data_IF_791949019107
#
_entry.id   IF_791949019107
#
_cell.length_a   1.000
_cell.length_b   1.000
_cell.length_c   1.000
_cell.angle_alpha   90.00
_cell.angle_beta   90.00
_cell.angle_gamma   90.00
#
_symmetry.space_group_name_H-M   'P 1'
#
loop_
_entity.id
_entity.type
_entity.pdbx_description
1 polymer ?
#
# COMPACT_ATOMS: atom_id res chain seq x y z
N UNK A 1 -12.85 36.71 21.92
CA UNK A 1 -12.60 36.25 21.00
C UNK A 1 -11.55 35.88 20.36
N UNK A 2 -10.78 34.80 20.39
CA UNK A 2 -9.67 33.42 19.40
C UNK A 2 -9.61 34.81 18.58
N UNK A 3 -8.40 35.33 18.18
CA UNK A 3 -8.33 36.06 16.41
C UNK A 3 -7.66 34.18 15.78
N UNK A 4 -8.25 34.08 14.88
CA UNK A 4 -8.62 32.60 13.99
C UNK A 4 -6.77 32.45 13.55
N UNK A 5 -6.42 31.60 14.12
CA UNK A 5 -5.12 31.13 13.93
C UNK A 5 -4.57 30.92 12.43
N UNK A 6 -3.24 31.81 11.93
CA UNK A 6 -3.17 31.26 11.15
C UNK A 6 -2.70 29.63 10.36
N UNK A 7 -2.94 29.36 8.86
CA UNK A 7 -3.08 28.25 8.74
C UNK A 7 -1.20 27.79 9.05
N UNK A 8 -0.38 28.45 9.16
CA UNK A 8 0.70 27.74 9.49
C UNK A 8 1.51 27.63 11.28
N UNK A 9 0.35 28.35 11.86
CA UNK A 9 -0.04 28.16 13.47
C UNK A 9 -0.74 27.01 13.46
N UNK A 10 -1.83 26.49 12.90
CA UNK A 10 -2.26 25.03 13.17
C UNK A 10 -1.91 24.20 12.78
N UNK A 11 -1.23 24.04 11.01
CA UNK A 11 -0.06 23.11 10.58
C UNK A 11 0.64 22.61 11.98
N UNK A 12 1.65 23.57 12.18
CA UNK A 12 2.71 23.19 13.39
C UNK A 12 1.76 23.15 14.76
N UNK A 13 0.88 23.59 15.11
CA UNK A 13 0.18 22.85 16.47
C UNK A 13 -0.01 21.18 16.03
N UNK A 14 -0.88 20.81 15.15
CA UNK A 14 -0.79 19.45 14.65
C UNK A 14 0.21 18.59 14.86
N UNK A 15 1.22 19.35 14.20
CA UNK A 15 2.62 18.41 14.25
C UNK A 15 3.29 18.53 15.73
N UNK A 16 3.03 19.79 16.17
CA UNK A 16 3.51 19.89 17.57
C UNK A 16 2.58 18.67 18.74
N UNK A 17 1.38 18.48 18.68
CA UNK A 17 0.64 17.28 19.11
C UNK A 17 1.07 16.21 18.90
N UNK A 18 1.12 15.76 17.58
CA UNK A 18 1.41 14.55 17.63
C UNK A 18 2.93 13.93 17.91
N UNK A 19 3.93 15.57 17.53
CA UNK A 19 5.37 15.05 17.93
C UNK A 19 4.96 14.52 19.65
N UNK A 20 4.82 15.42 20.32
CA UNK A 20 4.53 14.95 21.94
C UNK A 20 3.59 13.82 22.51
N UNK A 21 2.44 13.35 21.48
CA UNK A 21 1.82 12.01 22.01
C UNK A 21 2.88 10.77 21.59
N UNK A 22 3.29 11.07 20.78
CA UNK A 22 4.97 10.30 20.22
C UNK A 22 5.64 10.06 21.65
N UNK A 23 6.19 11.30 21.89
CA UNK A 23 6.84 11.13 22.75
C UNK A 23 6.43 10.36 24.21
N UNK A 24 5.03 11.00 24.34
CA UNK A 24 4.50 10.34 25.61
C UNK A 24 4.01 8.47 25.72
N UNK A 25 4.18 8.58 24.14
CA UNK A 25 3.86 6.84 24.21
C UNK A 25 4.76 5.99 24.08
N UNK A 26 6.19 6.82 24.19
CA UNK A 26 7.50 5.59 24.65
C UNK A 26 7.88 6.10 26.00
N UNK A 27 7.23 6.34 27.47
CA UNK A 27 7.57 6.14 28.52
C UNK A 27 7.09 4.14 28.61
N UNK A 28 6.22 3.88 28.26
CA UNK A 28 6.22 2.41 28.82
C UNK A 28 7.49 1.58 27.79
N UNK A 29 8.03 0.44 28.74
CA UNK A 29 9.05 -0.38 28.19
C UNK A 29 8.48 -0.95 26.70
N UNK A 30 7.18 -1.32 26.65
CA UNK A 30 6.67 -2.09 25.45
C UNK A 30 6.98 -1.36 23.82
N UNK A 31 6.47 0.87 24.26
CA UNK A 31 6.39 0.80 23.13
C UNK A 31 8.24 1.36 22.69
N UNK A 32 8.96 1.36 23.63
CA UNK A 32 10.18 1.33 23.02
C UNK A 32 10.68 0.26 22.29
N UNK A 33 10.33 -1.20 23.27
CA UNK A 33 10.85 -2.42 21.95
C UNK A 33 9.71 -1.80 20.70
N UNK A 34 8.66 -1.58 20.80
CA UNK A 34 7.98 -1.51 19.32
C UNK A 34 8.73 -0.71 18.13
N UNK A 35 9.17 0.62 19.09
CA UNK A 35 9.81 1.41 18.46
C UNK A 35 11.19 0.24 17.68
N UNK A 36 11.92 0.21 18.49
CA UNK A 36 13.40 -0.68 18.21
C UNK A 36 12.94 -1.35 17.03
N UNK A 37 12.14 -2.55 17.01
CA UNK A 37 11.24 -3.58 16.17
C UNK A 37 10.84 -2.61 14.75
N UNK A 38 10.56 -1.25 14.72
CA UNK A 38 9.70 -0.90 13.90
C UNK A 38 11.19 0.35 12.84
N UNK A 39 12.32 0.21 13.92
CA UNK A 39 13.57 1.14 13.59
C UNK A 39 14.42 0.26 12.97
N UNK A 40 14.33 -1.07 13.22
CA UNK A 40 14.88 -2.24 12.59
C UNK A 40 14.52 -2.48 11.10
N UNK A 41 12.76 -2.52 11.14
CA UNK A 41 12.40 -3.09 9.86
C UNK A 41 12.42 -2.03 8.89
N UNK A 42 12.35 -0.68 9.30
CA UNK A 42 12.64 0.74 8.41
C UNK A 42 13.99 0.56 7.82
N UNK A 43 14.91 0.44 9.18
CA UNK A 43 16.48 0.17 8.16
C UNK A 43 16.59 -0.94 7.66
N UNK A 44 16.34 -2.16 7.87
CA UNK A 44 16.24 -3.21 6.78
C UNK A 44 15.60 -2.79 5.24
N UNK A 45 14.45 -2.00 5.54
CA UNK A 45 13.44 -1.68 4.16
C UNK A 45 13.88 -0.42 3.15
N UNK A 46 15.12 0.38 3.74
CA UNK A 46 15.46 1.27 3.82
C UNK A 46 16.44 0.78 2.78
N UNK A 47 17.73 -0.02 3.06
CA UNK A 47 18.58 -0.74 1.98
C UNK A 47 17.92 -1.53 0.82
N UNK A 48 16.63 -1.46 0.73
CA UNK A 48 15.77 -1.89 -0.23
C UNK A 48 15.27 -0.95 -1.08
N UNK A 49 14.83 0.09 -0.50
CA UNK A 49 14.77 1.35 -1.50
C UNK A 49 15.99 2.14 -1.85
N UNK A 50 17.09 1.98 -1.11
CA UNK A 50 18.50 2.86 -1.46
C UNK A 50 19.16 1.87 -2.72
N UNK A 51 18.69 0.33 -2.61
CA UNK A 51 19.11 -0.72 -3.57
C UNK A 51 18.35 -0.22 -5.18
N UNK A 52 17.19 0.22 -4.85
CA UNK A 52 16.20 0.22 -6.06
C UNK A 52 16.39 0.96 -7.04
N UNK A 53 16.45 2.54 -5.60
CA UNK A 53 16.99 3.68 -6.44
C UNK A 53 17.74 4.03 -7.15
N UNK A 54 18.97 3.34 -6.68
CA UNK A 54 20.22 3.89 -7.21
C UNK A 54 20.27 2.63 -8.39
N UNK A 55 19.87 1.41 -8.25
CA UNK A 55 19.02 0.73 -9.48
C UNK A 55 18.42 1.69 -10.67
N UNK A 56 17.66 2.17 -10.61
CA UNK A 56 17.40 3.49 -11.68
C UNK A 56 17.99 3.92 -11.54
N UNK A 57 18.36 4.48 -10.97
CA UNK A 57 19.75 5.84 -11.44
C UNK A 57 21.02 5.66 -12.18
N UNK A 58 21.35 4.44 -12.28
CA UNK A 58 21.93 3.36 -12.93
C UNK A 58 21.38 2.85 -14.36
N UNK A 59 20.45 2.97 -14.33
CA UNK A 59 19.42 1.99 -15.32
C UNK A 59 19.52 3.71 -16.50
N UNK A 60 19.24 4.85 -15.92
CA UNK A 60 19.18 6.04 -16.22
C UNK A 60 20.24 6.55 -17.33
N UNK A 61 21.59 6.49 -16.07
CA UNK A 61 22.69 6.85 -16.74
C UNK A 61 23.15 5.92 -18.28
N UNK A 62 22.57 4.35 -18.02
CA UNK A 62 23.67 3.76 -19.08
C UNK A 62 22.36 4.13 -20.21
N UNK A 63 21.12 3.86 -20.28
CA UNK A 63 20.09 4.52 -21.12
C UNK A 63 20.76 6.43 -22.24
N UNK A 64 21.48 6.81 -20.93
CA UNK A 64 21.21 8.78 -21.89
C UNK A 64 22.72 8.45 -22.55
N UNK A 65 23.31 7.60 -22.24
CA UNK A 65 25.04 6.93 -22.57
C UNK A 65 25.00 6.80 -23.75
N UNK A 66 23.79 5.53 -24.11
CA UNK A 66 23.70 4.75 -25.26
C UNK A 66 22.73 5.54 -26.07
N UNK A 67 21.81 6.83 -25.82
CA UNK A 67 21.26 7.34 -26.63
C UNK A 67 19.79 7.01 -26.63
N UNK A 68 19.45 5.56 -25.69
CA UNK A 68 18.25 5.14 -25.53
C UNK A 68 17.03 5.46 -25.11
N UNK A 69 17.06 7.31 -25.44
CA UNK A 69 15.83 7.67 -24.64
C UNK A 69 14.51 7.40 -24.47
N UNK A 70 14.25 6.38 -25.67
CA UNK A 70 12.43 5.95 -25.40
C UNK A 70 12.53 4.99 -24.24
N UNK A 71 13.76 4.64 -24.12
CA UNK A 71 13.51 3.46 -22.63
C UNK A 71 13.71 3.72 -21.49
N UNK A 72 13.75 5.29 -21.03
CA UNK A 72 13.75 6.33 -20.25
C UNK A 72 12.28 6.39 -19.49
N UNK A 73 10.93 6.22 -20.43
CA UNK A 73 9.69 6.07 -20.24
C UNK A 73 9.61 4.49 -19.31
N UNK A 74 10.57 3.38 -19.59
CA UNK A 74 9.73 2.58 -18.33
C UNK A 74 10.54 2.87 -17.25
N UNK A 75 11.39 3.72 -16.99
CA UNK A 75 11.75 4.18 -15.37
C UNK A 75 10.86 4.82 -14.82
N UNK A 76 10.17 5.69 -15.59
CA UNK A 76 9.06 6.47 -15.24
C UNK A 76 8.27 5.77 -14.87
N UNK A 77 7.76 4.72 -15.86
CA UNK A 77 6.62 3.51 -15.49
C UNK A 77 7.03 2.75 -14.22
N UNK A 78 8.23 2.12 -13.84
CA UNK A 78 8.68 1.39 -13.00
C UNK A 78 8.09 2.65 -11.30
N UNK A 79 9.10 3.56 -11.70
CA UNK A 79 7.96 4.56 -10.54
C UNK A 79 6.83 4.68 -10.16
N UNK A 80 6.14 4.89 -11.49
CA UNK A 80 4.58 5.27 -11.13
C UNK A 80 3.72 4.07 -10.29
N UNK A 81 4.71 2.51 -10.82
CA UNK A 81 3.87 1.41 -10.50
C UNK A 81 4.75 1.21 -8.94
N UNK A 82 5.52 1.53 -8.97
CA UNK A 82 6.03 1.93 -7.48
C UNK A 82 5.34 2.37 -6.15
N UNK A 83 5.31 3.74 -6.87
CA UNK A 83 4.66 4.41 -6.01
C UNK A 83 2.63 4.34 -5.50
N UNK A 84 2.03 3.66 -7.17
CA UNK A 84 0.68 3.74 -6.97
C UNK A 84 0.06 2.24 -6.23
N UNK A 85 0.81 1.23 -6.59
CA UNK A 85 0.66 -0.24 -6.37
C UNK A 85 0.55 -0.20 -4.28
N UNK A 86 1.71 -0.04 -3.95
CA UNK A 86 1.22 0.09 -2.21
C UNK A 86 0.52 0.85 -1.70
N UNK A 87 0.38 2.23 -2.12
CA UNK A 87 -0.92 2.87 -2.20
C UNK A 87 -2.29 2.39 -2.38
N UNK A 88 -2.13 1.93 -3.31
CA UNK A 88 -3.65 1.17 -3.23
C UNK A 88 -3.62 -0.20 -2.15
N UNK A 89 -2.33 -0.80 -1.83
CA UNK A 89 -2.61 -2.14 -1.13
C UNK A 89 -2.75 -1.79 0.15
N UNK A 90 -2.55 -0.27 0.77
CA UNK A 90 -2.63 -0.29 1.86
C UNK A 90 -3.74 0.22 2.47
N UNK A 91 -4.55 1.03 1.27
CA UNK A 91 -6.46 1.46 1.40
C UNK A 91 -6.85 -0.13 1.53
N UNK A 92 -6.52 -1.62 1.19
CA UNK A 92 -7.20 -2.87 0.96
C UNK A 92 -6.76 -3.39 2.79
N UNK A 93 -5.33 -3.13 3.19
CA UNK A 93 -5.23 -3.97 3.71
C UNK A 93 -5.45 -3.61 5.51
N UNK A 94 -5.76 -2.35 5.51
CA UNK A 94 -5.97 -1.67 7.20
C UNK A 94 -7.03 -0.50 7.00
N UNK A 95 -7.72 0.18 8.24
CA UNK A 95 -8.35 1.31 8.38
C UNK A 95 -7.11 1.92 8.45
N UNK A 96 -7.00 3.31 7.26
CA UNK A 96 -6.06 4.36 7.15
C UNK A 96 -6.43 4.91 7.80
N UNK A 97 -5.64 5.95 8.83
CA UNK A 97 -5.70 7.05 9.71
C UNK A 97 -6.62 8.22 9.28
N UNK A 98 -7.93 7.82 9.26
CA UNK A 98 -8.69 8.85 9.36
C UNK A 98 -9.09 10.17 9.40
N UNK A 99 -8.32 11.07 8.19
CA UNK A 99 -8.39 12.31 8.34
C UNK A 99 -9.76 12.92 9.00
N UNK A 100 -10.68 12.42 8.87
CA UNK A 100 -11.93 12.54 9.16
C UNK A 100 -11.94 12.52 11.31
N UNK A 101 -10.99 12.12 11.60
CA UNK A 101 -10.92 12.54 13.14
C UNK A 101 -10.05 14.05 12.75
N UNK A 102 -9.63 14.23 12.29
CA UNK A 102 -9.00 15.84 12.06
C UNK A 102 -9.90 16.86 12.09
N UNK A 103 -10.95 16.47 11.20
CA UNK A 103 -11.94 17.55 10.54
C UNK A 103 -13.16 18.10 12.55
N UNK A 104 -13.02 17.43 13.52
CA UNK A 104 -13.22 17.19 14.82
C UNK A 104 -12.84 18.75 15.33
N UNK A 105 -11.33 19.08 14.58
CA UNK A 105 -11.20 20.38 15.34
C UNK A 105 -11.27 21.36 13.89
N UNK A 106 -11.38 22.61 14.85
CA UNK A 106 -11.45 23.58 13.60
C UNK A 106 -10.40 24.41 12.80
N UNK A 107 -10.48 23.16 12.16
CA UNK A 107 -8.75 23.76 11.06
C UNK A 107 -10.04 24.54 9.77
N UNK A 108 -9.01 25.52 9.52
CA UNK A 108 -9.49 26.00 8.16
C UNK A 108 -8.82 24.98 6.75
N UNK A 109 -9.57 25.36 5.63
CA UNK A 109 -10.02 24.44 4.13
C UNK A 109 -7.94 24.23 3.97
N UNK A 110 -7.64 25.45 3.85
CA UNK A 110 -6.45 25.49 3.09
C UNK A 110 -5.09 24.66 4.29
N UNK A 111 -5.39 24.42 4.97
CA UNK A 111 -4.44 23.67 6.50
C UNK A 111 -4.67 22.37 6.09
N UNK A 112 -6.06 21.89 6.25
CA UNK A 112 -6.47 20.32 5.84
C UNK A 112 -5.97 19.90 4.86
N UNK A 113 -5.80 20.93 3.26
CA UNK A 113 -5.67 20.41 2.43
C UNK A 113 -3.97 20.05 2.53
N UNK A 114 -3.64 20.55 3.01
CA UNK A 114 -1.74 21.17 2.85
C UNK A 114 -0.95 19.70 3.44
N UNK A 115 -2.00 19.98 5.02
CA UNK A 115 -2.20 18.54 5.74
C UNK A 115 -2.22 17.02 5.22
N UNK A 116 -3.32 16.89 4.59
CA UNK A 116 -3.33 15.99 3.66
C UNK A 116 -2.10 15.68 2.50
N UNK A 117 -2.24 16.68 1.69
CA UNK A 117 -0.41 16.83 1.04
C UNK A 117 0.03 15.97 1.38
N UNK A 118 0.58 16.65 2.78
CA UNK A 118 1.89 16.54 3.92
C UNK A 118 2.01 15.05 4.19
N UNK A 119 0.85 14.78 4.53
CA UNK A 119 0.29 13.17 4.73
C UNK A 119 1.17 12.21 3.51
N UNK A 120 0.64 12.69 2.50
CA UNK A 120 0.50 11.80 1.22
C UNK A 120 1.68 11.40 0.60
N UNK A 121 2.90 12.51 1.33
CA UNK A 121 3.91 12.79 0.98
C UNK A 121 5.10 12.39 1.66
N UNK A 122 4.85 11.89 2.88
CA UNK A 122 5.48 11.11 3.80
C UNK A 122 4.94 9.89 4.15
N UNK A 123 4.44 9.21 3.03
CA UNK A 123 4.11 7.75 3.09
C UNK A 123 5.25 7.08 2.20
N UNK A 124 5.67 5.60 2.64
CA UNK A 124 6.55 5.26 2.43
C UNK A 124 6.70 4.78 0.69
N UNK A 125 5.75 4.64 0.01
CA UNK A 125 5.57 4.69 -1.06
C UNK A 125 6.11 5.55 -1.70
N UNK A 126 5.62 7.13 -1.36
CA UNK A 126 5.91 8.43 -1.86
C UNK A 126 7.68 8.83 -2.01
N UNK A 127 8.03 8.24 -0.57
CA UNK A 127 9.15 8.24 -0.01
C UNK A 127 10.19 7.62 -1.31
N UNK A 128 10.04 6.63 -1.12
CA UNK A 128 10.17 5.63 -2.22
C UNK A 128 10.94 6.10 -3.48
N UNK A 129 9.37 6.68 -4.31
CA UNK A 129 9.08 6.88 -5.49
C UNK A 129 10.59 8.01 -5.79
N UNK A 130 10.22 9.31 -4.43
CA UNK A 130 10.74 10.17 -4.91
C UNK A 130 12.44 10.06 -4.66
N UNK A 131 13.12 9.13 -3.83
CA UNK A 131 14.25 8.85 -3.99
C UNK A 131 14.61 8.42 -5.60
N UNK A 132 13.92 7.16 -5.71
CA UNK A 132 14.15 6.84 -7.29
C UNK A 132 14.15 7.93 -8.65
N UNK A 133 13.00 8.96 -8.57
CA UNK A 133 12.90 9.91 -9.45
C UNK A 133 14.90 11.13 -9.05
N UNK A 134 14.59 11.14 -8.06
CA UNK A 134 16.14 11.77 -7.75
C UNK A 134 17.45 11.06 -8.24
N UNK A 135 17.15 9.67 -8.02
CA UNK A 135 18.54 8.94 -8.67
C UNK A 135 18.57 9.21 -10.46
N UNK A 136 17.07 8.76 -10.66
CA UNK A 136 17.14 8.64 -11.88
C UNK A 136 17.49 10.03 -13.06
N UNK A 137 17.38 11.60 -11.82
CA UNK A 137 17.53 12.76 -12.35
C UNK A 137 18.97 13.21 -12.42
N UNK A 138 19.36 12.53 -11.50
CA UNK A 138 21.32 12.32 -10.72
C UNK A 138 22.27 11.32 -12.06
N UNK A 139 21.47 10.29 -12.60
CA UNK A 139 22.41 9.33 -13.09
C UNK A 139 22.07 9.51 -15.03
N UNK A 140 20.53 10.38 -14.96
CA UNK A 140 20.15 10.90 -16.71
C UNK A 140 21.24 12.14 -16.53
N UNK A 141 21.58 13.12 -15.79
CA UNK A 141 21.95 14.22 -15.89
C UNK A 141 23.62 13.78 -15.85
N UNK A 142 24.18 12.92 -15.39
CA UNK A 142 25.21 12.74 -15.16
C UNK A 142 25.95 11.98 -16.58
N UNK A 143 25.11 11.22 -17.10
CA UNK A 143 25.26 10.92 -18.57
C UNK A 143 25.17 11.93 -19.36
N UNK A 144 24.36 12.98 -19.59
CA UNK A 144 24.45 14.04 -20.32
C UNK A 144 23.79 15.47 -19.49
N UNK A 145 25.45 15.84 -19.19
CA UNK A 145 24.90 17.24 -18.38
C UNK A 145 23.45 18.06 -18.47
N UNK A 146 23.50 18.39 -20.09
CA UNK A 146 22.38 18.51 -20.87
C UNK A 146 21.28 18.52 -20.27
N UNK A 147 20.62 17.11 -20.31
CA UNK A 147 19.47 16.69 -19.91
C UNK A 147 19.30 16.98 -18.47
N UNK A 148 20.18 17.29 -17.57
CA UNK A 148 19.90 17.58 -16.48
C UNK A 148 18.42 18.37 -15.77
N UNK A 149 18.34 20.16 -16.41
CA UNK A 149 16.84 20.97 -16.15
C UNK A 149 16.46 20.10 -16.65
N UNK A 150 16.14 19.90 -17.74
CA UNK A 150 14.83 19.30 -18.47
C UNK A 150 13.73 17.58 -17.66
N UNK A 151 15.39 16.83 -17.21
CA UNK A 151 14.94 15.98 -16.14
C UNK A 151 14.58 16.25 -14.96
N UNK A 152 14.77 17.28 -14.20
CA UNK A 152 14.35 17.75 -12.78
C UNK A 152 13.01 18.28 -13.09
N UNK A 153 12.79 19.10 -14.11
CA UNK A 153 11.58 19.63 -14.11
C UNK A 153 10.69 18.45 -14.61
N UNK A 154 10.94 17.42 -15.50
CA UNK A 154 9.89 16.56 -15.53
C UNK A 154 9.68 15.81 -14.30
N UNK A 155 10.69 15.32 -13.80
CA UNK A 155 11.00 14.45 -12.66
C UNK A 155 9.76 15.73 -11.45
N UNK A 156 9.92 16.76 -10.69
CA UNK A 156 9.34 17.87 -10.44
C UNK A 156 7.95 17.62 -10.67
N UNK A 157 7.26 17.74 -11.81
CA UNK A 157 5.97 18.30 -12.21
C UNK A 157 5.41 16.39 -11.67
N UNK A 158 5.92 15.33 -12.62
CA UNK A 158 5.46 14.01 -12.26
C UNK A 158 5.43 13.84 -10.49
N UNK A 159 6.54 14.31 -10.29
CA UNK A 159 6.06 13.85 -8.43
C UNK A 159 4.96 14.38 -7.90
N UNK A 160 5.05 16.00 -8.29
CA UNK A 160 3.55 16.68 -7.77
C UNK A 160 2.15 15.43 -8.52
N UNK A 161 1.83 15.62 -9.82
CA UNK A 161 1.15 14.65 -10.16
C UNK A 161 1.07 13.23 -9.65
N UNK A 162 1.98 12.67 -9.30
CA UNK A 162 2.23 10.77 -8.70
C UNK A 162 1.04 11.35 -7.29
N UNK A 163 2.01 12.36 -6.12
CA UNK A 163 1.10 12.99 -5.00
C UNK A 163 -0.16 13.06 -5.08
N UNK A 164 -0.35 14.03 -6.28
CA UNK A 164 -2.21 14.33 -6.31
C UNK A 164 -3.06 13.33 -6.53
N UNK A 165 -2.47 12.51 -7.78
CA UNK A 165 -3.21 11.10 -8.29
C UNK A 165 -3.33 10.32 -7.20
N UNK A 166 -2.52 9.61 -6.15
CA UNK A 166 -2.53 8.97 -5.17
C UNK A 166 -3.17 9.35 -4.08
N UNK A 167 -3.33 10.40 -3.83
CA UNK A 167 -4.24 11.09 -2.97
C UNK A 167 -5.76 10.91 -3.52
N UNK A 168 -5.92 11.39 -5.12
CA UNK A 168 -7.46 11.19 -5.10
C UNK A 168 -8.02 9.82 -5.23
N UNK A 169 -6.75 8.56 -5.51
CA UNK A 169 -7.02 7.46 -5.41
C UNK A 169 -7.22 6.71 -4.15
N UNK A 170 -6.71 6.88 -3.43
CA UNK A 170 -6.89 6.35 -2.20
C UNK A 170 -7.95 7.50 -1.32
N UNK A 171 -8.78 8.47 -1.53
CA UNK A 171 -9.99 8.77 -1.48
C UNK A 171 -11.31 8.33 -2.17
N UNK A 172 -10.79 7.67 -3.18
CA UNK A 172 -11.87 6.63 -4.32
C UNK A 172 -11.91 5.63 -4.07
N UNK A 173 -11.31 4.73 -3.71
CA UNK A 173 -10.82 3.57 -3.32
C UNK A 173 -11.23 3.19 -1.66
N UNK A 174 -11.09 4.56 -0.69
CA UNK A 174 -11.79 4.46 0.36
C UNK A 174 -13.38 4.28 0.06
N UNK A 175 -14.48 4.65 -0.87
CA UNK A 175 -15.67 4.66 -1.19
C UNK A 175 -15.72 2.95 -2.16
N UNK A 176 -14.79 3.24 -2.55
CA UNK A 176 -14.99 1.48 -3.32
C UNK A 176 -14.89 0.22 -2.22
N UNK A 177 -13.48 0.40 -1.08
CA UNK A 177 -14.22 -0.70 -0.14
C UNK A 177 -14.11 -0.39 0.80
N UNK A 178 -15.59 0.65 1.01
CA UNK A 178 -16.68 1.22 1.91
C UNK A 178 -17.02 0.01 2.06
N UNK A 179 -17.68 -0.76 1.13
CA UNK A 179 -18.16 -2.42 1.25
C UNK A 179 -17.46 -3.16 1.72
N UNK A 180 -17.93 -3.88 2.98
CA UNK A 180 -17.27 -5.36 3.53
C UNK A 180 -16.29 -6.10 2.09
N UNK A 181 -17.82 -6.59 1.48
CA UNK A 181 -17.28 -7.05 0.13
C UNK A 181 -16.27 -6.74 -1.03
N UNK A 182 -16.19 -5.46 -0.84
CA UNK A 182 -15.79 -4.68 -1.67
C UNK A 182 -13.87 -4.89 -1.64
N UNK A 183 -14.21 -4.66 -0.07
CA UNK A 183 -12.36 -5.01 0.37
C UNK A 183 -11.90 -6.32 0.53
N UNK A 184 -13.11 -7.46 0.72
CA UNK A 184 -12.15 -8.68 0.53
C UNK A 184 -12.51 -8.85 -0.76
N UNK A 185 -12.88 -8.82 -1.67
CA UNK A 185 -12.71 -8.60 -2.84
C UNK A 185 -11.38 -7.96 -3.51
N UNK A 186 -10.91 -6.96 -3.03
CA UNK A 186 -10.10 -6.22 -3.84
C UNK A 186 -8.33 -6.85 -2.79
N UNK A 187 -8.73 -7.21 -1.38
CA UNK A 187 -7.58 -7.74 -0.89
C UNK A 187 -7.05 -9.41 -1.26
N UNK A 188 -7.96 -10.11 -1.99
CA UNK A 188 -8.20 -11.25 -2.64
C UNK A 188 -7.49 -10.56 -4.13
N UNK A 189 -7.97 -9.85 -4.95
CA UNK A 189 -7.31 -9.49 -6.01
C UNK A 189 -5.79 -9.06 -6.02
N UNK A 190 -5.31 -8.40 -5.18
CA UNK A 190 -4.09 -7.72 -4.71
C UNK A 190 -3.35 -9.39 -4.56
N UNK A 191 -3.35 -10.00 -3.71
CA UNK A 191 -3.15 -11.47 -3.14
C UNK A 191 -2.47 -11.95 -4.64
N UNK A 192 -3.92 -11.94 -5.40
CA UNK A 192 -3.52 -12.82 -6.63
C UNK A 192 -2.17 -12.29 -7.89
N UNK A 193 -2.63 -10.68 -7.89
CA UNK A 193 -1.24 -9.66 -8.43
C UNK A 193 -0.24 -10.13 -7.36
N UNK A 194 0.06 -10.08 -6.75
CA UNK A 194 1.13 -10.09 -5.89
C UNK A 194 1.94 -11.79 -6.65
N UNK A 195 0.94 -12.67 -5.85
CA UNK A 195 1.71 -13.92 -6.34
C UNK A 195 1.93 -14.22 -8.01
N UNK A 196 1.03 -13.80 -8.55
CA UNK A 196 1.45 -13.78 -10.05
C UNK A 196 2.49 -12.57 -10.43
N UNK A 197 2.55 -11.43 -9.92
CA UNK A 197 4.22 -10.68 -9.94
C UNK A 197 4.99 -11.92 -9.37
N UNK A 198 4.86 -12.33 -8.56
CA UNK A 198 6.00 -13.43 -7.84
C UNK A 198 6.41 -14.39 -8.66
N UNK A 199 5.39 -14.86 -9.59
CA UNK A 199 5.61 -15.96 -10.05
C UNK A 199 5.91 -15.80 -11.95
N UNK A 200 6.08 -14.66 -11.80
CA UNK A 200 5.97 -13.96 -13.67
C UNK A 200 7.93 -13.99 -14.01
N UNK A 201 8.54 -14.39 -13.09
CA UNK A 201 10.10 -14.35 -12.77
C UNK A 201 10.32 -16.17 -14.39
N UNK A 202 9.23 -16.59 -13.70
CA UNK A 202 8.79 -18.04 -14.29
C UNK A 202 8.48 -18.31 -15.91
N UNK A 203 7.60 -17.22 -15.81
CA UNK A 203 6.85 -16.95 -17.12
C UNK A 203 7.32 -15.73 -18.17
N UNK A 204 8.26 -15.57 -17.71
CA UNK A 204 8.61 -14.38 -18.69
C UNK A 204 9.09 -14.32 -20.64
N UNK A 205 9.31 -15.26 -20.67
CA UNK A 205 9.13 -15.67 -21.92
C UNK A 205 8.25 -15.72 -22.79
N UNK A 206 6.99 -16.94 -21.79
CA UNK A 206 6.13 -17.21 -22.34
C UNK A 206 4.89 -15.73 -22.58
N UNK A 207 4.87 -14.97 -21.12
CA UNK A 207 4.43 -14.00 -21.54
C UNK A 207 4.60 -12.62 -22.20
N UNK A 208 5.46 -12.89 -22.22
CA UNK A 208 6.23 -12.30 -23.35
C UNK A 208 5.74 -12.15 -24.58
N UNK A 209 5.82 -13.22 -25.18
CA UNK A 209 5.00 -13.58 -26.84
C UNK A 209 4.05 -13.37 -26.90
N UNK A 210 3.09 -13.78 -25.69
CA UNK A 210 1.65 -13.26 -26.08
C UNK A 210 1.32 -11.87 -25.67
N UNK A 211 2.00 -10.86 -25.08
CA UNK A 211 1.45 -9.98 -24.45
C UNK A 211 2.48 -8.73 -25.20
N UNK A 212 3.30 -9.59 -26.24
CA UNK A 212 4.21 -8.66 -27.06
C UNK A 212 2.95 -7.78 -27.91
N UNK A 213 2.09 -8.78 -29.07
CA UNK A 213 1.38 -7.79 -29.78
C UNK A 213 0.52 -7.06 -29.01
N UNK A 214 -0.20 -7.44 -27.69
CA UNK A 214 -1.35 -6.37 -27.24
C UNK A 214 -0.41 -5.34 -26.11
N UNK A 215 0.80 -5.26 -26.03
CA UNK A 215 1.54 -4.42 -25.91
C UNK A 215 2.12 -3.36 -27.10
N UNK A 216 2.37 -3.77 -28.18
CA UNK A 216 2.63 -3.17 -29.34
C UNK A 216 1.16 -2.12 -29.68
N UNK A 217 -0.06 -2.66 -29.58
CA UNK A 217 -1.44 -1.95 -29.83
C UNK A 217 -1.93 -1.25 -28.90
N UNK A 218 -1.06 -1.24 -27.47
CA UNK A 218 -1.02 -0.32 -26.62
C UNK A 218 -0.60 0.80 -26.55
N UNK A 219 0.97 0.39 -27.19
CA UNK A 219 1.87 1.47 -27.01
C UNK A 219 1.49 3.05 -26.99
N UNK A 220 0.67 3.36 -28.05
CA UNK A 220 -0.14 4.83 -28.66
C UNK A 220 -0.70 5.06 -27.24
N UNK A 221 -1.31 4.66 -26.42
CA UNK A 221 -2.48 5.26 -25.09
C UNK A 221 -1.47 5.22 -24.39
N UNK A 222 -0.80 4.09 -24.28
CA UNK A 222 0.46 4.28 -22.92
C UNK A 222 1.52 5.36 -23.00
N UNK A 223 1.92 5.81 -23.85
CA UNK A 223 2.53 6.75 -24.33
C UNK A 223 1.47 8.19 -23.66
N UNK A 224 0.57 7.98 -23.93
CA UNK A 224 -0.39 9.34 -23.41
C UNK A 224 -0.56 9.56 -22.24
N UNK A 225 -0.45 8.19 -21.28
CA UNK A 225 -0.37 8.92 -19.82
C UNK A 225 0.74 8.99 -19.34
N UNK A 226 0.65 9.50 -17.99
CA UNK A 226 1.91 10.44 -17.44
C UNK A 226 3.33 10.09 -17.19
N UNK A 227 3.53 8.90 -17.26
CA UNK A 227 4.80 8.22 -17.21
C UNK A 227 5.37 7.91 -18.71
N UNK A 228 4.47 7.74 -19.95
CA UNK A 228 4.53 7.84 -21.33
C UNK A 228 5.26 9.18 -21.94
N UNK A 229 4.77 10.41 -21.12
CA UNK A 229 4.51 11.85 -21.03
C UNK A 229 5.82 12.14 -20.76
N UNK A 230 6.07 11.79 -19.46
CA UNK A 230 6.99 11.90 -18.75
C UNK A 230 8.70 11.57 -19.57
N UNK A 231 8.25 10.13 -19.84
CA UNK A 231 9.89 10.00 -20.52
C UNK A 231 9.46 10.05 -22.22
N UNK A 232 8.73 10.56 -22.82
CA UNK A 232 8.78 11.30 -24.56
C UNK A 232 9.16 12.76 -24.25
N UNK A 233 8.88 13.54 -23.19
CA UNK A 233 9.44 14.70 -23.24
C UNK A 233 11.36 14.95 -22.79
N UNK A 234 11.98 13.87 -22.05
CA UNK A 234 13.12 13.68 -22.24
C UNK A 234 12.99 13.07 -23.27
N UNK A 235 13.18 12.13 -24.12
CA UNK A 235 13.20 11.72 -24.99
C UNK A 235 13.25 12.73 -26.45
N UNK A 236 12.37 13.82 -26.35
CA UNK A 236 12.26 14.54 -27.58
C UNK A 236 13.16 15.75 -27.11
N UNK A 237 13.38 16.10 -25.86
CA UNK A 237 14.46 17.39 -25.68
C UNK A 237 15.79 16.78 -26.08
N UNK A 238 15.93 15.56 -25.73
CA UNK A 238 17.38 15.12 -26.45
C UNK A 238 17.45 15.19 -27.94
N UNK A 239 16.30 15.11 -28.64
CA UNK A 239 16.80 15.33 -29.89
C UNK A 239 15.84 16.41 -31.09
N UNK A 240 16.10 17.53 -29.76
CA UNK A 240 15.76 18.97 -30.08
C UNK A 240 14.22 19.11 -31.09
N UNK A 241 13.48 17.66 -30.91
CA UNK A 241 11.78 17.34 -30.92
C UNK A 241 10.52 18.93 -30.15
N UNK A 242 9.98 19.56 -31.33
CA UNK A 242 9.12 20.74 -30.50
C UNK A 242 7.97 20.04 -29.87
N UNK A 243 7.72 18.29 -29.88
CA UNK A 243 6.75 17.56 -29.07
C UNK A 243 6.80 18.20 -27.60
N UNK A 244 7.84 18.30 -27.26
CA UNK A 244 7.96 18.18 -25.97
C UNK A 244 7.25 19.60 -25.09
N UNK A 245 7.12 20.69 -25.63
CA UNK A 245 6.06 21.64 -25.31
C UNK A 245 4.82 21.10 -24.98
N UNK A 246 4.30 19.99 -25.96
CA UNK A 246 2.75 19.61 -25.68
C UNK A 246 2.62 18.10 -24.92
N UNK A 247 3.96 17.91 -25.05
CA UNK A 247 4.14 16.40 -23.75
C UNK A 247 4.01 17.55 -21.99
N UNK A 248 4.90 18.40 -22.47
CA UNK A 248 4.64 18.90 -20.89
C UNK A 248 3.38 19.87 -20.53
N UNK A 249 3.06 20.03 -21.66
CA UNK A 249 1.99 21.11 -21.49
C UNK A 249 0.61 19.83 -21.06
N UNK A 250 0.48 18.80 -21.83
CA UNK A 250 -0.02 17.68 -21.25
C UNK A 250 0.36 17.09 -19.74
N UNK A 251 1.31 16.71 -19.56
CA UNK A 251 1.73 16.71 -17.70
C UNK A 251 1.08 17.65 -16.99
N UNK A 252 1.23 18.71 -17.39
CA UNK A 252 0.53 19.94 -16.28
C UNK A 252 -0.72 19.86 -16.32
N UNK A 253 -1.24 19.53 -17.27
CA UNK A 253 -2.73 19.00 -17.40
C UNK A 253 -3.42 18.47 -16.72
N UNK A 254 -3.06 16.90 -16.81
CA UNK A 254 -3.20 15.95 -16.34
C UNK A 254 -3.27 16.40 -14.35
N UNK A 255 -1.94 16.83 -14.06
CA UNK A 255 -1.83 17.40 -12.53
C UNK A 255 -2.70 18.55 -12.19
N UNK A 256 -3.03 19.74 -12.78
CA UNK A 256 -4.13 20.55 -13.08
C UNK A 256 -5.59 19.62 -12.92
N UNK A 257 -5.63 18.64 -13.51
CA UNK A 257 -7.15 17.83 -13.59
C UNK A 257 -6.87 17.39 -12.10
N UNK A 258 -6.21 16.54 -11.78
CA UNK A 258 -6.48 15.44 -10.56
C UNK A 258 -6.25 16.58 -9.18
N UNK A 259 -5.34 17.43 -9.35
CA UNK A 259 -5.53 18.77 -8.30
C UNK A 259 -6.88 18.93 -8.03
N UNK A 260 -7.44 19.70 -9.15
CA UNK A 260 -9.14 19.97 -9.57
C UNK A 260 -10.53 19.17 -8.67
N UNK A 261 -10.03 18.05 -9.45
CA UNK A 261 -10.96 16.87 -8.78
C UNK A 261 -10.34 16.71 -6.90
N UNK A 262 -9.38 16.79 -6.62
CA UNK A 262 -8.99 16.27 -5.02
C UNK A 262 -9.34 17.36 -4.52
N UNK A 263 -9.57 18.95 -4.97
CA UNK A 263 -9.86 19.57 -4.45
C UNK A 263 -11.16 19.95 -4.21
N UNK A 264 -11.92 19.90 -5.13
CA UNK A 264 -13.52 19.38 -5.14
C UNK A 264 -14.41 18.41 -4.39
N UNK A 265 -13.19 17.04 -3.91
CA UNK A 265 -13.59 15.99 -3.02
C UNK A 265 -13.21 16.46 -2.32
N UNK A 266 -12.07 17.56 -1.33
CA UNK A 266 -11.55 17.64 0.16
C UNK A 266 -12.74 18.63 0.51
N UNK A 267 -12.96 19.51 -0.25
CA UNK A 267 -13.76 20.46 0.17
C UNK A 267 -15.61 20.05 0.45
N UNK A 268 -15.76 19.00 -0.12
CA UNK A 268 -17.19 17.90 -0.24
C UNK A 268 -16.69 17.31 1.10
N UNK A 269 -15.34 17.11 1.98
CA UNK A 269 -15.85 16.62 3.07
C UNK A 269 -15.38 17.50 4.23
N UNK A 270 -14.81 18.29 3.85
CA UNK A 270 -14.37 19.69 4.89
C UNK A 270 -16.16 20.06 5.10
N UNK A 271 -17.28 19.65 4.21
CA UNK A 271 -18.56 20.75 4.56
C UNK A 271 -19.47 19.35 5.19
N UNK A 272 -18.41 17.97 5.46
CA UNK A 272 -18.89 17.29 6.06
C UNK A 272 -20.19 16.10 5.13
N UNK A 273 -19.73 16.01 4.04
CA UNK A 273 -20.18 14.90 3.17
C UNK A 273 -19.52 13.96 3.09
N UNK A 274 -20.52 13.11 4.46
CA UNK A 274 -19.62 12.13 4.54
C UNK A 274 -19.37 10.56 3.57
N UNK A 275 -19.01 10.51 2.46
CA UNK A 275 -19.11 9.70 1.45
C UNK A 275 -18.69 8.45 1.24
N UNK A 276 -17.95 8.22 2.72
CA UNK A 276 -17.36 6.55 3.14
C UNK A 276 -18.26 6.13 3.61
N UNK A 277 -19.31 6.42 4.73
CA UNK A 277 -20.23 5.83 5.14
C UNK A 277 -20.94 5.26 4.03
N UNK A 278 -20.87 3.39 3.79
CA UNK A 278 -22.40 2.72 3.10
C UNK A 278 -23.65 3.17 4.11
N UNK A 279 -24.39 3.22 3.24
CA UNK A 279 -25.81 3.60 3.69
C UNK A 279 -26.13 2.78 5.02
N UNK A 280 -26.35 2.97 6.42
CA UNK A 280 -26.37 2.01 7.52
C UNK A 280 -27.74 1.52 6.69
N UNK A 281 -27.31 0.42 6.28
CA UNK A 281 -28.62 -0.88 6.06
C UNK A 281 -29.92 -0.49 6.93
N UNK A 282 -30.96 0.28 6.84
CA UNK A 282 -31.96 0.44 7.72
C UNK A 282 -31.57 -1.20 8.66
N UNK A 283 -31.53 -0.96 9.76
CA UNK A 283 -31.17 -2.21 10.69
C UNK A 283 -32.01 -3.30 10.40
N UNK A 284 -31.51 -4.40 9.71
CA UNK A 284 -32.03 -5.53 8.71
C UNK A 284 -32.77 -6.11 9.96
N UNK A 285 -33.60 -5.63 10.09
CA UNK A 285 -34.70 -6.46 11.51
C UNK A 285 -34.24 -7.43 11.85
N UNK A 286 -33.85 -7.87 12.32
CA UNK A 286 -33.27 -9.23 12.87
C UNK A 286 -34.05 -10.25 12.83
N UNK A 287 -33.55 -11.25 11.63
CA UNK A 287 -34.26 -12.26 11.25
C UNK A 287 -34.47 -13.32 12.26
N UNK A 288 -35.34 -13.77 12.99
CA UNK A 288 -34.76 -14.82 14.05
C UNK A 288 -34.38 -15.61 13.64
N UNK A 289 -33.27 -16.01 13.55
CA UNK A 289 -32.59 -17.23 13.37
C UNK A 289 -33.60 -18.36 14.05
N UNK A 290 -33.92 -19.32 12.80
CA UNK A 290 -34.90 -20.43 13.30
C UNK A 290 -34.56 -21.40 14.39
N UNK A 291 -34.86 -21.47 15.24
CA UNK A 291 -34.20 -22.14 16.60
C UNK A 291 -33.51 -23.53 16.43
N UNK A 292 -34.43 -23.87 15.17
CA UNK A 292 -33.77 -25.59 14.64
C UNK A 292 -32.33 -25.52 14.14
N UNK A 293 -31.72 -24.78 14.13
CA UNK A 293 -30.33 -24.57 13.57
C UNK A 293 -29.00 -24.83 14.88
N UNK A 294 -29.90 -24.59 16.22
CA UNK A 294 -29.15 -25.03 16.94
C UNK A 294 -29.14 -26.88 17.24
N UNK A 295 -29.89 -27.71 16.95
CA UNK A 295 -30.06 -29.29 17.01
C UNK A 295 -28.86 -30.00 16.48
N UNK A 296 -28.36 -29.54 15.66
CA UNK A 296 -27.46 -30.71 14.70
C UNK A 296 -26.31 -30.05 14.51
N UNK A 297 -25.40 -29.41 15.70
CA UNK A 297 -24.11 -29.53 15.44
C UNK A 297 -23.48 -30.40 15.85
N UNK A 298 -22.43 -30.71 15.06
CA UNK A 298 -21.30 -32.31 15.64
C UNK A 298 -20.43 -31.62 16.62
N UNK A 299 -20.67 -32.64 17.98
CA UNK A 299 -20.25 -32.30 19.07
C UNK A 299 -18.80 -32.76 18.72
N UNK A 300 -18.11 -31.03 18.81
CA UNK A 300 -16.99 -31.51 19.03
C UNK A 300 -16.59 -32.45 20.86
N UNK A 301 -16.90 -33.42 20.39
CA UNK A 301 -17.09 -34.75 21.86
C UNK A 301 -15.70 -34.07 23.36
N UNK A 302 -15.25 -33.70 22.75
CA UNK A 302 -14.01 -33.30 23.79
C UNK A 302 -14.52 -31.92 24.36
N UNK A 303 -15.11 -31.56 24.26
CA UNK A 303 -15.22 -29.55 24.32
C UNK A 303 -16.41 -29.65 25.28
N UNK A 304 -16.88 -29.13 26.44
CA UNK A 304 -17.60 -28.49 27.04
C UNK A 304 -18.60 -27.61 26.35
N UNK A 305 -20.24 -27.36 26.25
CA UNK A 305 -21.07 -26.81 25.63
C UNK A 305 -20.37 -24.96 25.83
N UNK A 306 -20.11 -24.66 26.60
CA UNK A 306 -19.40 -22.76 26.35
C UNK A 306 -18.36 -22.52 25.99
N UNK A 307 -17.28 -23.73 26.12
CA UNK A 307 -16.30 -23.48 25.72
C UNK A 307 -15.91 -24.02 23.85
N UNK A 308 -17.21 -25.35 23.64
CA UNK A 308 -17.23 -25.03 21.91
C UNK A 308 -17.71 -23.86 21.50
N UNK A 309 -18.58 -23.50 22.10
CA UNK A 309 -19.41 -22.17 21.76
C UNK A 309 -18.41 -21.07 20.71
N UNK A 310 -17.37 -20.58 22.33
CA UNK A 310 -16.50 -19.86 22.16
C UNK A 310 -15.49 -19.98 20.87
N UNK A 311 -15.11 -21.28 21.05
CA UNK A 311 -13.98 -21.90 19.83
C UNK A 311 -14.70 -21.55 18.43
N UNK A 312 -16.46 -22.29 18.59
CA UNK A 312 -16.63 -22.07 16.99
C UNK A 312 -17.13 -20.94 16.51
N UNK A 313 -17.22 -19.64 17.46
CA UNK A 313 -17.53 -18.21 17.30
C UNK A 313 -15.95 -17.57 16.84
N UNK A 314 -14.88 -18.04 17.48
CA UNK A 314 -13.77 -17.50 17.06
C UNK A 314 -12.93 -17.74 15.42
N UNK A 315 -13.70 -19.43 15.55
CA UNK A 315 -13.63 -20.00 13.79
C UNK A 315 -14.13 -19.31 12.92
N UNK A 316 -15.29 -18.80 13.34
CA UNK A 316 -16.23 -18.38 11.97
C UNK A 316 -15.46 -16.99 12.02
N UNK A 317 -15.14 -16.12 13.04
CA UNK A 317 -14.91 -14.81 12.92
C UNK A 317 -13.42 -14.77 12.08
N UNK A 318 -12.68 -15.65 12.95
CA UNK A 318 -11.14 -15.98 11.64
C UNK A 318 -11.71 -16.31 10.08
N UNK A 319 -12.83 -16.97 9.78
CA UNK A 319 -13.01 -17.60 8.41
C UNK A 319 -13.92 -16.67 7.88
N UNK A 320 -14.18 -15.73 8.51
CA UNK A 320 -15.18 -14.36 8.12
C UNK A 320 -14.06 -13.09 8.05
N UNK A 321 -13.24 -13.08 8.78
CA UNK A 321 -11.91 -11.63 8.78
C UNK A 321 -11.63 -12.04 7.48
N UNK A 322 -11.57 -11.63 6.04
CA UNK A 322 -10.22 -11.87 5.44
C UNK A 322 -9.30 -11.96 5.29
N UNK A 323 -9.11 -10.78 6.14
CA UNK A 323 -7.25 -9.82 6.47
C UNK A 323 -6.69 -11.16 7.28
N UNK A 324 -7.45 -11.34 8.48
CA UNK A 324 -6.77 -13.02 9.04
C UNK A 324 -6.59 -14.09 8.07
N UNK A 325 -7.58 -14.28 7.31
CA UNK A 325 -6.90 -15.32 6.39
C UNK A 325 -5.93 -14.95 5.91
N UNK A 326 -5.70 -13.62 4.99
CA UNK A 326 -4.85 -13.80 4.36
C UNK A 326 -3.54 -13.64 5.12
N UNK A 327 -3.75 -12.96 6.31
CA UNK A 327 -2.36 -13.21 7.09
C UNK A 327 -2.00 -14.61 7.38
N UNK A 328 -2.95 -15.27 7.23
CA UNK A 328 -2.87 -16.98 7.53
C UNK A 328 -2.68 -17.68 6.39
N UNK A 329 -2.96 -17.43 5.36
CA UNK A 329 -2.42 -17.59 4.09
C UNK A 329 -1.06 -17.18 3.68
N UNK A 330 -0.71 -16.12 3.66
CA UNK A 330 0.99 -15.38 3.32
C UNK A 330 1.74 -16.66 3.47
N UNK A 331 2.56 -17.34 5.04
CA UNK A 331 3.52 -18.04 4.77
C UNK A 331 2.99 -19.57 4.40
N UNK A 332 1.68 -20.14 4.11
CA UNK A 332 2.19 -20.90 2.93
C UNK A 332 2.40 -20.35 1.80
N UNK A 333 2.03 -19.34 1.11
CA UNK A 333 2.70 -18.57 -0.09
C UNK A 333 3.96 -18.71 -0.75
N UNK A 334 4.17 -17.99 0.93
CA UNK A 334 5.55 -18.00 0.68
C UNK A 334 6.54 -19.08 0.78
N UNK A 335 6.43 -20.38 1.57
CA UNK A 335 6.67 -21.69 1.36
C UNK A 335 6.33 -22.10 -0.17
N UNK A 336 5.32 -21.79 -0.75
CA UNK A 336 5.41 -22.23 -2.49
C UNK A 336 6.11 -21.52 -3.37
N UNK A 337 6.18 -20.43 -3.00
CA UNK A 337 7.24 -19.33 -3.47
C UNK A 337 8.98 -19.92 -3.27
N UNK A 338 9.34 -19.98 -2.16
CA UNK A 338 10.49 -20.55 -1.74
C UNK A 338 10.89 -21.99 -2.73
N UNK A 339 9.86 -22.62 -2.60
CA UNK A 339 10.21 -23.86 -2.79
C UNK A 339 10.28 -23.83 -4.85
N UNK A 340 9.48 -22.94 -5.90
CA UNK A 340 9.39 -22.69 -7.00
C UNK A 340 9.89 -21.87 -7.56
N UNK A 341 10.33 -20.65 -7.03
CA UNK A 341 11.16 -19.24 -7.60
C UNK A 341 12.91 -19.54 -7.26
N UNK A 342 13.31 -20.85 -5.85
CA UNK A 342 13.97 -20.62 -5.74
C UNK A 342 14.74 -22.14 -6.13
N UNK A 343 13.66 -22.59 -6.32
CA UNK A 343 14.16 -24.08 -7.01
C UNK A 343 13.95 -24.95 -8.52
N UNK A 344 14.04 -23.25 -8.89
CA UNK A 344 13.76 -23.59 -10.85
C UNK A 344 15.42 -23.81 -10.81
N UNK A 345 16.40 -24.85 -11.44
CA UNK A 345 17.03 -25.65 -11.52
C UNK A 345 18.41 -24.50 -12.29
N UNK A 346 19.55 -24.36 -11.57
CA UNK A 346 20.45 -23.28 -12.03
C UNK A 346 20.63 -23.42 -13.63
N UNK A 347 20.58 -22.63 -14.39
CA UNK A 347 20.67 -22.56 -15.75
C UNK A 347 22.66 -22.96 -15.76
N UNK A 348 22.44 -23.48 -16.84
CA UNK A 348 23.96 -24.13 -16.25
C UNK A 348 25.15 -23.37 -16.47
N UNK A 349 25.94 -22.88 -15.84
CA UNK A 349 27.31 -21.77 -15.77
C UNK A 349 26.57 -20.45 -14.61
N UNK A 350 25.78 -20.43 -14.11
CA UNK A 350 25.54 -19.24 -13.20
C UNK A 350 26.04 -19.82 -11.57
N UNK A 351 27.03 -19.62 -11.49
CA UNK A 351 27.72 -19.61 -9.98
C UNK A 351 26.12 -18.51 -8.97
N UNK A 352 25.32 -19.20 -8.23
CA UNK A 352 24.25 -18.61 -7.24
C UNK A 352 25.19 -18.85 -6.37
N UNK A 353 25.08 -16.91 -5.42
CA UNK A 353 25.99 -16.62 -4.50
C UNK A 353 25.37 -17.94 -3.56
N UNK A 354 26.40 -18.18 -2.42
CA UNK A 354 26.07 -19.32 -1.26
C UNK A 354 24.87 -18.56 -0.57
N UNK A 355 24.74 -17.31 -0.26
CA UNK A 355 23.70 -16.44 0.45
C UNK A 355 21.94 -17.35 -0.01
N UNK A 356 21.81 -17.40 -1.27
CA UNK A 356 20.83 -17.72 -1.95
C UNK A 356 19.95 -19.35 -1.61
N UNK A 357 21.55 -20.10 -1.62
CA UNK A 357 21.19 -21.66 -1.28
C UNK A 357 20.91 -21.87 0.49
N UNK A 358 21.70 -20.61 1.22
CA UNK A 358 21.47 -20.83 2.71
C UNK A 358 20.32 -20.45 3.15
N UNK A 359 19.51 -19.19 2.24
CA UNK A 359 18.10 -18.64 2.53
C UNK A 359 16.89 -20.05 2.25
N UNK A 360 17.07 -20.40 1.44
CA UNK A 360 15.92 -21.81 0.79
C UNK A 360 16.19 -22.74 2.20
N UNK A 361 17.12 -23.37 2.74
CA UNK A 361 17.20 -24.17 4.11
C UNK A 361 16.57 -23.40 5.29
N UNK A 362 16.58 -22.33 5.21
CA UNK A 362 15.49 -21.38 6.27
C UNK A 362 14.20 -21.05 6.05
N UNK A 363 14.13 -21.47 4.61
CA UNK A 363 12.36 -21.20 4.25
C UNK A 363 11.60 -21.81 5.36
N UNK A 364 11.63 -23.11 5.63
CA UNK A 364 10.78 -23.61 6.29
C UNK A 364 10.69 -23.35 7.67
N UNK A 365 12.12 -23.25 8.65
CA UNK A 365 11.65 -23.12 10.21
C UNK A 365 11.30 -21.67 10.02
N UNK A 366 11.63 -20.69 9.10
CA UNK A 366 11.10 -19.43 8.75
C UNK A 366 9.75 -18.91 8.61
N UNK A 367 9.26 -20.00 7.97
CA UNK A 367 7.65 -20.14 7.92
C UNK A 367 6.80 -20.64 9.21
N UNK A 368 7.31 -21.51 9.66
CA UNK A 368 7.20 -22.45 11.25
C UNK A 368 7.08 -21.30 12.14
N UNK A 369 8.00 -20.58 11.97
CA UNK A 369 8.25 -19.49 13.10
C UNK A 369 7.73 -18.44 12.68
N UNK A 370 7.18 -17.76 11.65
CA UNK A 370 5.88 -17.22 11.59
C UNK A 370 4.53 -17.29 11.35
N UNK A 371 4.31 -18.74 11.22
CA UNK A 371 2.55 -19.30 11.93
C UNK A 371 2.60 -19.23 12.98
N UNK A 372 3.98 -19.70 14.05
CA UNK A 372 3.51 -19.20 15.48
C UNK A 372 3.79 -18.26 16.29
N UNK A 373 4.25 -17.25 15.08
CA UNK A 373 4.38 -15.84 15.92
C UNK A 373 2.72 -15.54 16.06
N UNK A 374 1.95 -15.74 14.46
CA UNK A 374 0.67 -15.20 14.09
C UNK A 374 -0.34 -16.11 14.83
N UNK A 375 -0.63 -17.56 15.23
CA UNK A 375 -1.22 -18.42 15.95
C UNK A 375 -1.22 -17.66 17.62
N UNK A 376 0.73 -17.47 17.92
CA UNK A 376 0.54 -16.87 19.18
C UNK A 376 -0.65 -15.67 19.27
N UNK A 377 -0.56 -14.53 18.44
CA UNK A 377 -0.82 -13.44 18.81
C UNK A 377 -2.94 -13.50 18.52
N UNK A 378 -3.12 -14.72 17.73
CA UNK A 378 -4.48 -15.15 17.54
C UNK A 378 -4.86 -16.01 19.01
N UNK A 379 -4.42 -16.37 19.42
CA UNK A 379 -4.32 -17.47 20.70
C UNK A 379 -4.63 -16.42 22.54
N UNK A 380 -3.52 -15.68 21.79
CA UNK A 380 -3.35 -14.43 23.13
C UNK A 380 -4.71 -13.39 22.81
N UNK A 381 -5.35 -13.29 22.02
CA UNK A 381 -6.28 -12.20 21.40
C UNK A 381 -8.06 -12.59 21.11
N UNK A 382 -8.00 -13.64 21.82
CA UNK A 382 -9.36 -14.64 21.67
C UNK A 382 -10.67 -13.48 21.66
N UNK A 383 -10.98 -12.47 22.85
CA UNK A 383 -11.85 -11.71 22.89
C UNK A 383 -11.65 -10.48 21.93
N UNK A 384 -10.54 -9.76 21.29
CA UNK A 384 -10.00 -9.17 21.00
C UNK A 384 -11.06 -8.57 19.78
N UNK A 385 -11.72 -9.68 19.35
CA UNK A 385 -12.99 -9.01 18.27
C UNK A 385 -14.21 -8.88 18.46
N UNK A 386 -14.48 -9.15 20.03
CA UNK A 386 -15.51 -8.91 20.75
C UNK A 386 -16.12 -7.16 20.58
N UNK A 387 -15.01 -6.53 20.96
CA UNK A 387 -14.87 -5.18 21.33
C UNK A 387 -16.85 -4.73 22.18
N UNK A 388 -17.12 -4.06 21.98
CA UNK A 388 -18.25 -4.00 22.61
C UNK A 388 -19.34 -5.40 23.05
N UNK A 389 -19.36 -5.98 22.34
CA UNK A 389 -20.19 -7.32 22.33
C UNK A 389 -19.12 -8.24 23.64
N UNK A 390 -18.46 -7.97 24.38
CA UNK A 390 -17.26 -9.03 25.36
C UNK A 390 -18.91 -8.63 26.58
N UNK A 391 -19.85 -7.79 26.94
CA UNK A 391 -20.65 -7.13 27.81
C UNK A 391 -21.76 -8.57 27.82
N UNK A 392 -21.73 -9.42 26.71
CA UNK A 392 -22.89 -10.43 26.47
C UNK A 392 -22.67 -11.34 27.16
N UNK A 393 -21.20 -11.56 27.20
CA UNK A 393 -20.08 -13.08 28.32
C UNK A 393 -20.75 -12.86 29.63
N UNK A 394 -20.68 -10.95 30.19
CA UNK A 394 -21.16 -11.45 31.53
C UNK A 394 -22.49 -11.34 32.21
N UNK A 395 -23.24 -11.08 30.60
CA UNK A 395 -24.92 -11.89 31.04
C UNK A 395 -25.56 -12.68 30.63
N UNK A 396 -24.70 -13.64 29.93
CA UNK A 396 -24.75 -15.33 29.54
C UNK A 396 -25.17 -15.85 30.99
N UNK A 397 -26.14 -17.08 31.18
CA UNK A 397 -26.23 -18.00 32.30
C UNK A 397 -25.67 -19.18 32.70
N UNK A 398 -24.03 -18.45 32.59
CA UNK A 398 -22.95 -19.64 32.46
C UNK A 398 -21.73 -18.89 33.61
N UNK A 399 -21.24 -19.64 33.84
CA UNK A 399 -20.14 -18.99 35.26
C UNK A 399 -19.06 -18.52 34.16
N UNK A 400 -18.02 -17.75 34.33
CA UNK A 400 -17.11 -16.68 33.26
C UNK A 400 -15.82 -17.54 33.22
N UNK A 401 -15.56 -18.93 34.02
CA UNK A 401 -14.80 -19.45 34.44
C UNK A 401 -14.93 -20.53 33.50
N UNK A 402 -16.33 -20.80 32.88
CA UNK A 402 -16.48 -21.84 31.54
C UNK A 402 -16.37 -21.01 30.63
N UNK A 403 -15.98 -20.21 29.95
CA UNK A 403 -15.78 -19.49 29.09
C UNK A 403 -14.45 -19.09 28.96
#
# INVERSE_FOLDING_TARGET
>A
MTVPAGTVAQIRTVAWLRYRLFRNSLRTASAKLDLLARAAVVSLGSLLVLGSGSAMGVGAFLFAKHGLFNRLSLLFWGVFLLWHVPAVLSVAAAPQLEFRNLLRFPLRYPAFFVLSLAYGLLDIGALMALFSLLCITLGGGAARPALFPILAVVSLIFSVLNLLLARALANWFERLLATRRAREIAGFLVLLAILSMQFSGMSIERWGRQLGPVMAKAQPALALLPPGLAGGIVAGAARGDATVLGALAGLVAYAAGFAFLLDRRLRAQYHGEDFGEAPVAAAAIARPLPARAAAETPRVRLLSGPVAAVVRKEVRYVLRNTSTLMMLLLPLLMLFFFKFALGAQPRPGKRELDLFRRLKDLAFPGAVAYVFSLVGQLSLNCFGFDGRGVQLFFLAPVRFRDI
#
